data_IF_173809777438
#
_entry.id   IF_173809777438
#
_cell.length_a   1.000
_cell.length_b   1.000
_cell.length_c   1.000
_cell.angle_alpha   90.00
_cell.angle_beta   90.00
_cell.angle_gamma   90.00
#
_symmetry.space_group_name_H-M   'P 1'
#
loop_
_entity.id
_entity.type
_entity.pdbx_description
1 polymer ?
#
# COMPACT_ATOMS: atom_id res chain seq x y z
N UNK A 1 -3.19 21.74 -87.18
CA UNK A 1 -3.96 20.36 -86.84
C UNK A 1 -3.24 19.19 -86.48
N UNK A 2 -3.55 18.57 -85.53
CA UNK A 2 -3.38 17.10 -85.16
C UNK A 2 -1.76 16.72 -84.54
N UNK A 3 -1.84 16.56 -83.59
CA UNK A 3 -0.55 15.95 -82.60
C UNK A 3 -0.08 14.78 -83.06
N UNK A 4 1.12 14.24 -82.49
CA UNK A 4 1.87 13.31 -81.68
C UNK A 4 3.25 13.24 -81.16
N UNK A 5 4.01 12.68 -80.75
CA UNK A 5 3.26 11.92 -79.39
C UNK A 5 4.22 11.32 -79.16
N UNK A 6 4.96 11.25 -77.37
CA UNK A 6 5.88 10.44 -77.08
C UNK A 6 6.46 11.15 -75.89
N UNK A 7 5.60 10.72 -74.33
CA UNK A 7 6.65 10.04 -73.07
C UNK A 7 7.79 9.98 -72.56
N UNK A 8 7.44 10.67 -70.86
CA UNK A 8 8.59 10.20 -70.19
C UNK A 8 7.67 10.56 -68.59
N UNK A 9 7.16 9.25 -68.23
CA UNK A 9 7.73 8.48 -66.92
C UNK A 9 7.04 9.43 -65.83
N UNK A 10 5.88 8.58 -64.57
CA UNK A 10 6.61 8.42 -63.07
C UNK A 10 5.53 9.23 -62.23
N UNK A 11 4.29 8.64 -62.13
CA UNK A 11 3.47 8.76 -61.30
C UNK A 11 3.54 8.16 -59.68
N UNK A 12 4.10 9.27 -58.93
CA UNK A 12 4.17 8.82 -57.18
C UNK A 12 5.48 8.86 -56.57
N UNK A 13 5.33 8.89 -55.49
CA UNK A 13 4.25 9.33 -54.37
C UNK A 13 4.78 11.23 -53.55
N UNK A 14 3.34 11.86 -53.84
CA UNK A 14 3.54 12.72 -53.03
C UNK A 14 4.07 12.35 -51.23
N UNK A 15 5.10 13.74 -50.71
CA UNK A 15 5.62 13.92 -49.86
C UNK A 15 4.64 13.77 -49.02
N UNK A 16 4.08 12.44 -48.35
CA UNK A 16 3.33 12.84 -46.65
C UNK A 16 4.09 13.83 -46.00
N UNK A 17 3.22 15.21 -45.84
CA UNK A 17 3.43 16.32 -44.50
C UNK A 17 3.87 15.23 -43.67
N UNK A 18 3.99 14.98 -42.66
CA UNK A 18 4.25 14.25 -41.79
C UNK A 18 3.86 15.71 -40.56
N UNK A 19 2.32 15.58 -40.17
CA UNK A 19 1.92 16.02 -39.83
C UNK A 19 2.46 15.77 -37.88
N UNK A 20 3.88 16.76 -37.97
CA UNK A 20 4.15 16.74 -36.41
C UNK A 20 2.98 17.62 -35.53
N UNK A 21 2.25 16.14 -34.80
CA UNK A 21 1.74 16.79 -33.45
C UNK A 21 2.92 17.19 -32.79
N UNK A 22 2.41 18.29 -32.91
CA UNK A 22 3.10 19.46 -31.36
C UNK A 22 2.13 18.69 -30.80
N UNK A 23 1.99 17.76 -29.44
CA UNK A 23 1.72 17.52 -28.22
C UNK A 23 1.71 19.08 -27.44
N UNK A 24 0.53 19.27 -27.44
CA UNK A 24 0.23 20.80 -26.60
C UNK A 24 0.81 20.58 -25.28
N UNK A 25 1.62 20.89 -24.41
CA UNK A 25 1.92 20.38 -23.28
C UNK A 25 0.65 20.84 -22.74
N UNK A 26 0.09 19.81 -22.00
CA UNK A 26 -1.28 19.78 -20.62
C UNK A 26 -0.70 20.62 -19.78
N UNK A 27 -0.54 21.31 -19.49
CA UNK A 27 -0.11 22.23 -18.43
C UNK A 27 -1.56 21.42 -17.12
N UNK A 28 -0.42 20.50 -16.52
CA UNK A 28 -1.08 19.99 -15.57
C UNK A 28 -0.89 20.76 -14.44
N UNK A 29 -2.01 21.61 -13.46
CA UNK A 29 -2.50 22.56 -12.54
C UNK A 29 -1.46 21.41 -11.38
N UNK A 30 -0.72 21.93 -11.22
CA UNK A 30 0.01 21.26 -9.70
C UNK A 30 -0.90 21.11 -8.22
N UNK A 31 -2.14 21.45 -8.23
CA UNK A 31 -2.95 21.84 -7.02
C UNK A 31 -4.15 21.58 -7.11
N UNK A 32 -4.24 19.96 -7.48
CA UNK A 32 -5.87 19.26 -7.47
C UNK A 32 -5.17 18.07 -7.23
N UNK A 33 -5.36 17.06 -5.45
CA UNK A 33 -5.67 16.15 -5.66
C UNK A 33 -5.43 14.60 -6.01
N UNK A 34 -4.75 14.60 -6.81
CA UNK A 34 -4.07 13.82 -7.89
C UNK A 34 -2.71 12.72 -6.74
N UNK A 35 -2.66 13.32 -6.02
CA UNK A 35 -1.13 12.25 -5.34
C UNK A 35 -1.75 11.08 -4.57
N UNK A 36 -3.01 11.08 -4.56
CA UNK A 36 -3.73 9.54 -4.01
C UNK A 36 -3.97 8.13 -4.87
N UNK A 37 -4.78 8.94 -6.13
CA UNK A 37 -5.29 7.42 -7.44
C UNK A 37 -3.74 7.10 -7.96
N UNK A 38 -3.04 7.98 -8.14
CA UNK A 38 -1.87 7.73 -8.61
C UNK A 38 -0.30 6.69 -7.66
N UNK A 39 -0.73 6.68 -7.04
CA UNK A 39 0.56 6.16 -6.46
C UNK A 39 0.50 4.03 -6.32
N UNK A 40 -0.70 3.76 -7.38
CA UNK A 40 -0.74 1.92 -7.11
C UNK A 40 -0.27 1.98 -8.69
N UNK A 41 -0.83 3.19 -9.57
CA UNK A 41 -0.28 2.81 -11.23
C UNK A 41 0.97 3.10 -11.78
N UNK A 42 1.97 4.00 -11.19
CA UNK A 42 2.97 4.24 -11.19
C UNK A 42 4.17 3.14 -10.74
N UNK A 43 3.70 2.04 -9.74
CA UNK A 43 4.50 1.22 -9.84
C UNK A 43 4.80 0.23 -10.60
N UNK A 44 6.21 0.20 -11.11
CA UNK A 44 6.75 -0.70 -12.15
C UNK A 44 6.42 -2.13 -11.76
N UNK A 45 6.04 -2.84 -12.71
CA UNK A 45 5.54 -4.46 -12.63
C UNK A 45 6.91 -5.39 -12.17
N UNK A 46 8.01 -4.89 -12.22
CA UNK A 46 8.74 -5.89 -11.64
C UNK A 46 8.95 -5.52 -10.20
N UNK A 47 8.63 -4.50 -9.06
CA UNK A 47 8.76 -4.49 -8.12
C UNK A 47 7.26 -4.22 -7.17
N UNK A 48 6.38 -3.84 -7.84
CA UNK A 48 4.54 -4.01 -7.69
C UNK A 48 4.54 -5.12 -6.63
N UNK A 49 4.90 -6.39 -6.40
CA UNK A 49 4.46 -7.37 -6.17
C UNK A 49 4.40 -6.93 -4.42
N UNK A 50 5.86 -6.40 -4.22
CA UNK A 50 6.62 -5.63 -2.94
C UNK A 50 6.10 -4.77 -2.25
N UNK A 51 6.34 -3.44 -3.00
CA UNK A 51 6.02 -2.19 -2.84
C UNK A 51 4.46 -2.15 -3.07
N UNK A 52 3.40 -2.37 -3.95
CA UNK A 52 2.14 -1.42 -4.04
C UNK A 52 1.51 -1.94 -2.89
N UNK A 53 1.51 -3.14 -2.20
CA UNK A 53 1.04 -3.31 -0.99
C UNK A 53 1.30 -1.75 0.45
N UNK A 54 2.75 -2.00 0.16
CA UNK A 54 3.30 -0.37 1.37
C UNK A 54 2.62 0.33 0.75
N UNK A 55 2.63 1.25 -0.30
CA UNK A 55 2.06 1.86 -0.92
C UNK A 55 0.74 2.04 -0.65
N UNK A 56 -0.29 1.11 -0.53
CA UNK A 56 -1.54 0.88 -0.36
C UNK A 56 -1.97 1.40 1.23
N UNK A 57 -1.18 0.69 2.17
CA UNK A 57 -0.90 0.56 3.30
C UNK A 57 -0.89 2.63 3.70
N UNK A 58 0.46 2.88 2.92
CA UNK A 58 0.27 4.40 3.66
C UNK A 58 -0.43 4.88 3.38
N UNK A 59 -1.48 5.21 2.31
CA UNK A 59 -2.60 5.94 1.58
C UNK A 59 -3.75 5.70 3.40
N UNK A 60 -3.85 4.11 3.17
CA UNK A 60 -5.02 4.01 3.90
C UNK A 60 -4.29 5.06 5.53
N UNK A 61 -3.37 4.95 5.71
CA UNK A 61 -2.83 5.78 6.99
C UNK A 61 -2.77 7.03 7.34
N UNK A 62 -2.51 7.64 5.85
CA UNK A 62 -2.39 8.86 5.92
C UNK A 62 -3.54 9.29 6.39
N UNK A 63 -5.33 9.17 6.23
CA UNK A 63 -6.31 9.91 6.92
C UNK A 63 -6.30 9.73 8.33
N UNK A 64 -5.54 8.96 8.87
CA UNK A 64 -5.20 9.04 10.60
C UNK A 64 -3.69 9.49 11.27
N UNK A 65 -2.94 9.19 10.36
CA UNK A 65 -1.53 9.84 10.98
C UNK A 65 -0.36 10.04 9.13
N UNK A 66 -0.60 11.25 9.12
CA UNK A 66 0.70 11.64 7.54
C UNK A 66 1.56 11.62 7.89
N UNK A 67 2.31 11.37 8.84
CA UNK A 67 3.50 11.64 8.87
C UNK A 67 3.88 10.35 9.38
N UNK A 68 3.00 9.29 9.51
CA UNK A 68 3.54 7.60 9.54
C UNK A 68 3.42 7.42 8.61
N UNK A 69 2.44 7.64 7.65
CA UNK A 69 2.21 7.46 6.16
C UNK A 69 3.45 7.65 5.27
N UNK A 70 4.05 9.00 6.04
CA UNK A 70 5.33 9.65 4.85
C UNK A 70 6.50 8.23 5.24
N UNK A 71 6.63 7.98 6.67
CA UNK A 71 7.44 7.14 7.41
C UNK A 71 7.44 5.74 6.08
N UNK A 72 5.98 5.60 5.99
CA UNK A 72 5.28 4.32 5.30
C UNK A 72 6.05 4.23 3.67
N UNK A 73 5.99 5.25 2.86
CA UNK A 73 6.29 5.74 2.09
C UNK A 73 7.60 5.67 1.99
N UNK A 74 8.73 5.79 3.01
CA UNK A 74 9.93 6.29 2.87
C UNK A 74 10.66 4.78 3.17
N UNK A 75 10.01 3.88 3.88
CA UNK A 75 10.26 2.39 3.67
C UNK A 75 10.10 2.21 2.52
N UNK A 76 9.03 2.44 1.76
CA UNK A 76 8.66 1.68 0.23
C UNK A 76 9.97 2.36 -0.94
N UNK A 77 10.66 3.18 -0.48
CA UNK A 77 11.42 3.55 -1.33
C UNK A 77 12.66 3.33 -1.14
N UNK A 78 13.18 2.66 0.15
CA UNK A 78 14.27 2.44 0.68
C UNK A 78 14.33 0.55 0.10
N UNK A 79 12.91 0.02 0.26
CA UNK A 79 12.88 -0.97 -0.15
C UNK A 79 12.89 -1.30 -1.48
N UNK A 80 12.63 -0.26 -2.49
CA UNK A 80 12.85 0.09 -3.97
C UNK A 80 14.34 -0.11 -4.28
N UNK A 81 15.01 0.76 -3.34
CA UNK A 81 16.64 0.59 -3.63
C UNK A 81 16.96 -0.42 -3.62
N UNK A 82 17.18 -1.03 -2.29
CA UNK A 82 17.57 -2.33 -1.99
C UNK A 82 17.18 -3.35 -3.70
N UNK A 83 16.35 -3.34 -3.86
CA UNK A 83 15.97 -4.31 -4.77
C UNK A 83 16.66 -3.95 -6.38
N UNK A 84 17.13 -2.87 -6.53
CA UNK A 84 16.98 -2.20 -7.98
C UNK A 84 18.38 -1.19 -7.41
N UNK A 85 19.30 -1.30 -7.26
CA UNK A 85 20.24 -0.13 -6.51
C UNK A 85 20.87 0.93 -7.86
N UNK A 86 21.12 -0.12 -8.82
CA UNK A 86 21.29 0.34 -9.98
C UNK A 86 20.18 1.32 -11.23
N UNK A 87 19.27 0.78 -10.36
CA UNK A 87 17.78 1.31 -11.28
C UNK A 87 17.62 1.22 -12.95
N UNK A 88 17.77 -0.59 -12.96
CA UNK A 88 18.54 -0.86 -14.25
C UNK A 88 16.85 -1.58 -14.92
N UNK A 89 15.94 -1.83 -14.11
CA UNK A 89 14.48 -2.63 -14.65
C UNK A 89 13.51 -0.96 -14.69
N UNK A 90 12.53 -1.34 -15.99
CA UNK A 90 11.71 -0.61 -17.06
C UNK A 90 11.59 0.17 -16.21
N UNK A 91 11.26 1.77 -16.08
CA UNK A 91 10.59 2.92 -15.14
C UNK A 91 10.98 2.84 -13.89
N UNK A 92 11.84 1.67 -13.22
CA UNK A 92 12.35 2.04 -11.99
C UNK A 92 13.23 3.46 -11.72
N UNK A 93 13.74 4.00 -12.03
CA UNK A 93 14.15 4.70 -11.94
C UNK A 93 13.22 6.30 -12.16
N UNK A 94 12.00 6.30 -13.28
CA UNK A 94 11.14 7.24 -12.99
C UNK A 94 10.43 7.14 -11.53
N UNK A 95 9.78 5.85 -11.22
CA UNK A 95 9.35 5.75 -10.12
C UNK A 95 10.52 6.34 -9.05
N UNK A 96 11.42 5.72 -8.89
CA UNK A 96 11.97 6.65 -7.67
C UNK A 96 12.50 8.16 -7.69
N UNK A 97 12.44 8.42 -8.82
CA UNK A 97 12.53 9.73 -9.02
C UNK A 97 11.25 10.90 -8.51
N UNK A 98 9.93 10.06 -8.80
CA UNK A 98 8.95 10.43 -8.80
C UNK A 98 8.52 9.97 -7.29
N UNK A 99 8.87 8.90 -6.43
CA UNK A 99 8.74 9.04 -5.18
C UNK A 99 9.61 9.61 -4.18
N UNK A 100 10.91 9.94 -4.56
CA UNK A 100 11.93 10.97 -3.80
C UNK A 100 11.02 12.22 -4.06
N UNK A 101 10.82 12.74 -5.34
CA UNK A 101 10.47 14.02 -5.01
C UNK A 101 9.31 14.64 -4.24
N UNK A 102 8.27 13.42 -3.93
CA UNK A 102 6.82 13.56 -2.93
C UNK A 102 7.64 13.34 -1.97
N UNK A 103 8.50 12.82 -0.95
CA UNK A 103 9.04 12.30 0.09
C UNK A 103 9.52 13.66 0.39
N UNK A 104 10.40 14.77 -0.47
CA UNK A 104 10.82 15.97 -0.36
C UNK A 104 9.84 16.88 0.14
N UNK A 105 8.53 16.44 -0.67
CA UNK A 105 7.19 18.08 -0.24
C UNK A 105 6.42 17.31 1.23
N UNK A 106 6.65 16.17 1.09
CA UNK A 106 5.56 15.50 2.26
C UNK A 106 6.63 16.05 3.50
N UNK A 107 8.02 15.50 3.42
CA UNK A 107 9.03 15.87 4.57
C UNK A 107 8.49 17.37 4.88
N UNK A 108 8.70 18.60 4.17
CA UNK A 108 8.42 19.78 4.60
C UNK A 108 6.61 19.67 5.32
N UNK A 109 5.97 19.29 4.86
CA UNK A 109 4.54 19.39 4.51
C UNK A 109 3.95 18.90 6.35
N UNK A 110 4.75 17.83 6.76
CA UNK A 110 4.36 16.87 7.40
C UNK A 110 5.29 16.83 9.25
N UNK A 111 4.40 17.85 9.94
CA UNK A 111 5.23 17.82 11.38
C UNK A 111 4.63 16.85 12.01
N UNK A 112 5.48 16.11 12.93
CA UNK A 112 5.52 15.13 13.82
C UNK A 112 4.52 15.14 15.00
N UNK A 113 2.72 14.65 14.59
CA UNK A 113 1.58 14.92 15.35
C UNK A 113 1.89 14.57 17.06
N UNK A 114 2.35 13.15 17.87
CA UNK A 114 2.32 12.43 18.50
C UNK A 114 3.38 12.64 19.31
N UNK A 115 4.58 12.81 18.72
CA UNK A 115 5.60 12.95 19.73
C UNK A 115 6.83 14.13 18.82
N UNK A 116 8.01 14.01 19.58
CA UNK A 116 9.12 14.91 18.70
C UNK A 116 9.63 13.87 18.15
N UNK A 117 9.64 13.18 18.13
CA UNK A 117 10.85 12.04 17.08
C UNK A 117 9.90 11.05 16.34
N UNK A 118 10.01 10.98 15.37
CA UNK A 118 9.75 9.79 14.43
C UNK A 118 9.78 8.28 14.54
N UNK A 119 10.74 7.55 15.21
CA UNK A 119 10.59 6.13 16.09
C UNK A 119 9.79 6.43 16.91
N UNK A 120 9.57 7.12 17.81
CA UNK A 120 8.75 7.33 18.82
C UNK A 120 7.01 6.92 18.64
N UNK A 121 7.24 7.97 17.50
CA UNK A 121 5.85 8.35 16.78
C UNK A 121 4.74 7.24 16.18
N UNK A 122 5.73 6.32 15.45
CA UNK A 122 5.14 4.87 15.11
C UNK A 122 5.28 4.05 15.67
N UNK A 123 6.03 4.04 17.12
CA UNK A 123 5.73 3.02 17.67
C UNK A 123 4.67 2.99 18.82
N UNK A 124 4.11 4.39 18.83
CA UNK A 124 2.91 4.31 19.99
C UNK A 124 1.80 4.44 18.79
N UNK A 125 1.72 4.83 17.54
CA UNK A 125 0.86 4.69 16.84
C UNK A 125 0.33 3.06 16.18
N UNK A 126 1.71 2.02 15.99
CA UNK A 126 1.39 0.79 16.38
C UNK A 126 0.64 0.38 17.60
N UNK A 127 0.94 0.71 18.62
CA UNK A 127 0.62 0.75 19.64
C UNK A 127 -0.89 0.33 19.67
N UNK A 128 -1.50 1.75 19.28
CA UNK A 128 -2.47 2.33 19.41
C UNK A 128 -3.41 1.72 18.54
N UNK A 129 -2.85 1.61 17.28
CA UNK A 129 -3.50 0.57 16.06
C UNK A 129 -3.75 -1.13 16.45
N UNK A 130 -2.92 -1.10 17.20
CA UNK A 130 -2.93 -2.54 17.80
C UNK A 130 -4.48 -2.85 18.72
N UNK A 131 -4.41 -2.12 19.87
CA UNK A 131 -5.57 -1.81 21.02
C UNK A 131 -6.96 -1.50 20.21
N UNK A 132 -6.72 -0.51 19.16
CA UNK A 132 -8.38 -0.34 18.55
C UNK A 132 -8.94 -1.70 17.78
N UNK A 133 -7.62 -2.50 16.84
CA UNK A 133 -8.02 -2.82 15.73
C UNK A 133 -7.41 -4.65 15.60
N UNK A 134 -7.11 -4.93 17.20
CA UNK A 134 -6.77 -6.45 17.57
C UNK A 134 -7.34 -7.32 18.59
N UNK A 135 -7.53 -5.92 19.61
CA UNK A 135 -8.11 -6.15 20.68
C UNK A 135 -9.95 -6.49 20.10
N UNK A 136 -10.57 -5.66 19.59
CA UNK A 136 -11.84 -5.48 19.64
C UNK A 136 -12.41 -6.01 18.27
N UNK A 137 -11.20 -6.20 17.42
CA UNK A 137 -11.93 -6.99 15.78
C UNK A 137 -12.24 -7.91 16.05
N UNK A 138 -11.87 -9.04 16.83
CA UNK A 138 -12.31 -10.27 16.61
C UNK A 138 -13.86 -10.48 16.82
N UNK A 139 -14.74 -9.41 17.47
CA UNK A 139 -15.91 -9.52 17.61
C UNK A 139 -16.79 -8.75 16.79
N UNK A 140 -16.43 -7.58 15.92
CA UNK A 140 -17.00 -6.62 15.30
C UNK A 140 -16.75 -6.50 14.25
N UNK A 141 -15.66 -6.84 13.25
CA UNK A 141 -15.00 -6.34 12.07
C UNK A 141 -15.62 -8.15 10.95
N UNK A 142 -15.93 -7.86 9.70
CA UNK A 142 -15.56 -8.61 8.90
C UNK A 142 -14.53 -9.81 8.77
N UNK A 143 -14.59 -10.50 8.48
CA UNK A 143 -13.42 -11.31 8.14
C UNK A 143 -12.46 -10.66 6.66
N UNK A 144 -13.18 -10.21 5.79
CA UNK A 144 -12.09 -9.10 4.83
C UNK A 144 -11.77 -7.99 5.31
N UNK A 145 -11.97 -7.09 5.99
CA UNK A 145 -11.59 -6.41 7.41
C UNK A 145 -10.38 -6.85 8.03
N UNK A 146 -10.65 -8.31 8.80
CA UNK A 146 -9.49 -8.91 9.56
C UNK A 146 -8.32 -8.92 8.91
N UNK A 147 -8.36 -9.39 7.53
CA UNK A 147 -7.23 -9.72 6.99
C UNK A 147 -6.37 -8.11 6.04
N UNK A 148 -7.36 -7.33 5.67
CA UNK A 148 -6.52 -6.09 5.66
C UNK A 148 -6.01 -5.49 7.10
N UNK A 149 -6.50 -5.77 7.98
CA UNK A 149 -6.11 -4.93 9.48
C UNK A 149 -4.64 -5.51 9.63
N UNK A 150 -4.45 -7.25 9.08
CA UNK A 150 -3.33 -7.86 9.76
C UNK A 150 -2.46 -7.26 8.51
N UNK A 151 -2.78 -6.83 7.11
CA UNK A 151 -1.60 -6.57 6.51
C UNK A 151 -1.01 -4.98 6.64
N UNK A 152 -2.56 -4.23 7.34
CA UNK A 152 -1.41 -3.17 7.62
C UNK A 152 -0.90 -2.98 8.77
N UNK A 153 -1.03 -3.59 9.91
CA UNK A 153 -0.57 -3.99 11.28
C UNK A 153 1.48 -4.98 10.84
N UNK A 154 0.94 -5.70 9.85
CA UNK A 154 2.73 -6.53 9.54
C UNK A 154 3.62 -5.47 8.79
N UNK A 155 2.97 -4.62 7.77
CA UNK A 155 3.82 -3.29 7.11
C UNK A 155 3.88 -2.30 7.95
N UNK A 156 3.39 -2.26 9.34
CA UNK A 156 3.60 -1.39 10.32
C UNK A 156 4.76 -1.57 10.91
N UNK A 157 4.61 -2.59 11.32
CA UNK A 157 5.92 -3.71 12.12
C UNK A 157 7.46 -3.77 11.63
N UNK A 158 6.91 -3.99 10.00
CA UNK A 158 8.16 -3.60 8.95
C UNK A 158 8.91 -2.16 8.94
N UNK A 159 8.29 -1.43 9.10
CA UNK A 159 8.36 -0.01 8.72
C UNK A 159 8.94 0.42 10.35
N UNK A 160 8.37 -0.02 11.65
CA UNK A 160 8.75 -0.25 12.35
C UNK A 160 10.50 -0.70 12.58
N UNK A 161 11.25 -1.55 12.24
CA UNK A 161 12.11 -2.23 11.79
C UNK A 161 12.92 -1.42 11.52
N UNK A 162 12.62 -0.52 10.66
CA UNK A 162 13.46 0.30 9.95
C UNK A 162 14.20 1.70 10.21
N UNK A 163 12.84 1.89 10.76
CA UNK A 163 12.91 3.47 11.91
C UNK A 163 14.08 3.19 13.25
N UNK A 164 13.40 1.88 14.10
CA UNK A 164 14.08 1.86 15.10
C UNK A 164 14.89 0.91 15.77
N UNK A 165 16.10 0.87 16.06
CA UNK A 165 16.84 0.08 16.01
C UNK A 165 15.99 -1.18 17.02
N UNK A 166 16.95 -2.58 16.77
CA UNK A 166 15.84 -3.78 17.32
C UNK A 166 15.79 -3.40 19.13
N UNK A 167 17.34 -3.31 19.53
CA UNK A 167 17.23 -2.59 20.90
C UNK A 167 16.49 -1.45 21.45
N UNK A 168 16.06 -0.94 20.75
CA UNK A 168 14.75 0.09 21.25
C UNK A 168 13.60 0.05 21.22
N UNK A 169 13.27 -1.08 20.70
CA UNK A 169 12.01 -1.85 20.29
C UNK A 169 11.30 -2.27 21.63
N UNK A 170 10.11 -1.95 22.18
CA UNK A 170 9.63 -2.27 22.95
C UNK A 170 9.05 -3.74 23.01
N UNK A 171 9.40 -4.06 24.47
CA UNK A 171 8.78 -5.54 24.50
C UNK A 171 7.54 -6.16 23.49
N UNK A 172 6.54 -4.82 23.84
CA UNK A 172 4.72 -4.90 23.77
C UNK A 172 4.53 -4.76 22.31
N UNK A 173 5.47 -4.02 21.37
CA UNK A 173 5.23 -4.09 20.23
C UNK A 173 5.85 -5.57 19.59
N UNK A 174 7.19 -6.03 19.92
CA UNK A 174 7.34 -7.38 19.73
C UNK A 174 6.36 -8.33 19.84
N UNK A 175 5.41 -8.43 21.36
CA UNK A 175 4.47 -9.49 21.71
C UNK A 175 3.56 -8.85 20.71
N UNK A 176 2.73 -7.63 20.38
CA UNK A 176 1.73 -7.47 19.40
C UNK A 176 1.97 -8.30 18.09
N UNK A 177 3.50 -7.93 17.70
CA UNK A 177 3.74 -8.45 16.44
C UNK A 177 3.88 -10.10 16.01
N UNK A 178 4.18 -10.84 17.36
CA UNK A 178 4.09 -12.44 17.09
C UNK A 178 2.97 -12.83 17.26
N UNK A 179 1.72 -12.07 18.10
CA UNK A 179 -0.32 -12.15 18.10
C UNK A 179 -0.67 -11.92 17.14
N UNK A 180 0.06 -11.04 15.74
CA UNK A 180 -0.93 -10.70 14.80
C UNK A 180 -0.07 -11.63 13.81
N UNK A 181 1.53 -12.14 13.59
CA UNK A 181 1.99 -13.06 12.63
C UNK A 181 0.50 -14.85 12.90
N UNK A 182 0.78 -15.03 14.09
CA UNK A 182 0.14 -16.14 14.73
C UNK A 182 -1.30 -16.16 14.55
N UNK A 183 -2.25 -14.81 14.86
CA UNK A 183 -4.17 -14.62 13.79
C UNK A 183 -3.97 -14.94 12.69
N UNK A 184 -3.03 -13.90 11.65
CA UNK A 184 -2.84 -14.40 10.17
C UNK A 184 -2.31 -15.09 10.17
N UNK A 185 -1.98 -16.09 10.52
CA UNK A 185 -1.77 -17.54 10.06
C UNK A 185 -2.66 -18.34 10.14
N UNK A 186 -3.84 -18.21 11.27
CA UNK A 186 -5.12 -19.08 11.69
C UNK A 186 -6.29 -18.80 9.84
N UNK A 187 -5.55 -17.36 9.22
CA UNK A 187 -6.89 -17.17 8.36
C UNK A 187 -6.26 -17.31 6.79
N UNK A 188 -4.77 -17.49 6.94
CA UNK A 188 -4.22 -18.20 5.35
C UNK A 188 -4.99 -19.77 5.06
N UNK A 189 -4.84 -20.20 6.09
CA UNK A 189 -5.28 -22.04 5.87
C UNK A 189 -6.10 -21.98 4.85
N UNK A 190 -7.69 -21.54 4.58
CA UNK A 190 -8.83 -22.46 4.02
C UNK A 190 -8.61 -21.14 3.11
N UNK A 191 -9.02 -22.03 1.76
CA UNK A 191 -10.15 -21.29 1.00
C UNK A 191 -11.13 -21.69 1.16
N UNK A 192 -12.02 -21.45 2.26
CA UNK A 192 -12.59 -22.05 3.21
C UNK A 192 -13.06 -21.04 3.98
N UNK A 193 -14.24 -20.30 4.47
CA UNK A 193 -14.41 -19.80 5.34
C UNK A 193 -14.54 -20.87 6.51
N UNK A 194 -13.44 -20.58 7.39
CA UNK A 194 -13.58 -21.11 8.88
C UNK A 194 -14.63 -21.28 9.54
N UNK A 195 -15.34 -22.97 9.82
CA UNK A 195 -16.53 -22.98 9.88
C UNK A 195 -17.03 -22.19 11.62
N UNK A 196 -15.70 -21.92 12.24
CA UNK A 196 -16.08 -21.03 13.27
C UNK A 196 -14.88 -19.73 12.71
N UNK A 197 -15.48 -18.67 12.38
CA UNK A 197 -14.84 -17.22 12.02
C UNK A 197 -14.70 -17.08 13.56
N UNK A 198 -13.34 -17.07 14.07
CA UNK A 198 -12.77 -16.73 15.14
C UNK A 198 -13.38 -15.19 15.73
N UNK A 199 -14.56 -15.48 16.26
CA UNK A 199 -14.79 -13.96 17.20
C UNK A 199 -16.66 -13.53 16.84
N UNK A 200 -16.91 -14.83 15.62
CA UNK A 200 -18.03 -14.87 15.77
C UNK A 200 -18.80 -15.86 16.16
N UNK A 201 -19.42 -15.55 17.27
CA UNK A 201 -20.22 -16.53 17.99
C UNK A 201 -21.59 -17.07 17.24
N UNK A 202 -21.34 -18.22 16.81
CA UNK A 202 -22.47 -18.68 15.90
C UNK A 202 -23.67 -18.60 16.75
N UNK A 203 -24.89 -17.84 15.67
CA UNK A 203 -26.32 -17.67 16.25
C UNK A 203 -26.66 -19.14 16.93
N UNK A 204 -26.42 -20.23 16.63
CA UNK A 204 -26.79 -21.49 16.89
C UNK A 204 -26.42 -21.51 18.44
N UNK A 205 -25.57 -20.83 18.96
CA UNK A 205 -24.72 -21.21 19.99
C UNK A 205 -26.00 -19.97 21.16
N UNK A 206 -26.62 -19.07 20.41
CA UNK A 206 -27.47 -18.57 21.62
C UNK A 206 -28.97 -19.23 21.54
N UNK A 207 -28.96 -20.70 20.89
CA UNK A 207 -30.40 -21.26 21.18
C UNK A 207 -30.34 -21.91 22.56
N UNK A 208 -31.57 -21.51 23.38
CA UNK A 208 -31.76 -21.80 24.82
C UNK A 208 -31.30 -23.89 25.01
N UNK A 209 -31.85 -24.62 24.17
CA UNK A 209 -31.32 -25.92 24.10
C UNK A 209 -29.80 -26.43 23.81
N UNK A 210 -29.09 -25.44 23.24
CA UNK A 210 -27.27 -25.67 23.69
C UNK A 210 -26.95 -24.65 25.29
N UNK A 211 -27.55 -23.96 25.41
CA UNK A 211 -26.98 -23.23 26.67
C UNK A 211 -27.49 -24.45 27.66
N UNK A 212 -28.26 -24.92 27.77
CA UNK A 212 -29.17 -25.59 28.75
C UNK A 212 -28.22 -27.28 28.94
N UNK A 213 -27.89 -27.20 27.92
CA UNK A 213 -26.39 -28.58 27.54
C UNK A 213 -25.28 -28.94 28.39
N UNK A 214 -25.01 -27.27 27.94
CA UNK A 214 -23.08 -26.42 28.23
C UNK A 214 -23.03 -26.50 29.98
N UNK A 215 -24.74 -25.89 31.01
CA UNK A 215 -24.71 -25.58 32.24
C UNK A 215 -24.98 -27.13 32.89
N UNK A 216 -25.38 -28.29 32.47
CA UNK A 216 -25.80 -29.46 32.71
C UNK A 216 -24.11 -30.37 33.32
N UNK A 217 -23.01 -29.93 32.83
CA UNK A 217 -22.25 -30.92 32.65
C UNK A 217 -20.68 -30.23 33.43
N UNK A 218 -21.39 -29.37 34.30
CA UNK A 218 -20.17 -28.81 35.94
C UNK A 218 -20.93 -29.71 36.77
#
# INVERSE_FOLDING_TARGET
MASSSGTKDGIGPLRSLSKKMARAPTMVDPTTDENTVVDSEVVPSSIAMTIAPILRVANEVESDNPRVAYLCRFHAFEKSHLMDPKSSGRGIRQFKTYLLHRLEREEEETEPRLTKSDPSEIQKYYQNFYEKNVEDAEYTKTPEELVKIYQIATILYEVLKTVVPPEKIDEKSQRYAKKVEEKRAQYEHYNILPLYAVGVKPAIMEFPEIIAGNSSST
#
